data_IF_047116080057
#
_entry.id   IF_047116080057
#
_cell.length_a   1.000
_cell.length_b   1.000
_cell.length_c   1.000
_cell.angle_alpha   90.00
_cell.angle_beta   90.00
_cell.angle_gamma   90.00
#
_symmetry.space_group_name_H-M   'P 1'
#
loop_
_entity.id
_entity.type
_entity.pdbx_description
1 polymer ?
#
# COMPACT_ATOMS: atom_id res chain seq x y z
N UNK A 1 6.78 -11.22 9.70
CA UNK A 1 7.57 -9.57 9.80
C UNK A 1 7.02 -8.31 8.87
N UNK A 2 6.63 -7.70 10.14
CA UNK A 2 5.93 -6.40 9.88
C UNK A 2 6.82 -4.97 9.13
N UNK A 3 6.04 -4.60 8.22
CA UNK A 3 6.43 -3.67 7.21
C UNK A 3 5.82 -2.51 7.24
N UNK A 4 6.24 -1.45 7.11
CA UNK A 4 5.40 -0.02 7.08
C UNK A 4 5.73 0.10 5.32
N UNK A 5 4.27 -0.08 5.07
CA UNK A 5 3.83 0.53 3.49
C UNK A 5 4.38 2.17 3.23
N UNK A 6 5.27 2.99 2.22
CA UNK A 6 5.02 4.06 2.03
C UNK A 6 5.34 4.36 0.82
N UNK A 7 4.74 5.42 0.13
CA UNK A 7 4.97 5.69 -1.13
C UNK A 7 4.96 7.11 -1.29
N UNK A 8 5.41 7.38 -2.81
CA UNK A 8 5.21 9.09 -3.12
C UNK A 8 4.05 9.44 -3.48
N UNK A 9 3.16 10.21 -3.13
CA UNK A 9 2.55 11.57 -3.80
C UNK A 9 3.20 12.61 -4.90
N UNK A 10 3.09 12.19 -5.91
CA UNK A 10 3.35 13.16 -7.06
C UNK A 10 2.49 13.73 -7.50
N UNK A 11 2.23 14.73 -7.13
CA UNK A 11 1.44 16.08 -7.61
C UNK A 11 1.49 16.63 -9.99
N UNK A 12 0.53 16.46 -10.47
CA UNK A 12 0.69 16.03 -11.64
C UNK A 12 -0.29 17.52 -12.60
N UNK A 13 -0.43 17.61 -13.58
CA UNK A 13 -0.66 18.51 -14.38
C UNK A 13 -2.52 18.10 -14.58
N UNK A 14 -2.79 16.37 -14.22
CA UNK A 14 -4.24 16.49 -14.19
C UNK A 14 -4.45 16.17 -13.01
N UNK A 15 -4.05 16.43 -11.30
CA UNK A 15 -4.08 15.64 -10.50
C UNK A 15 -3.02 15.10 -9.87
N UNK A 16 -3.16 14.13 -8.49
CA UNK A 16 -1.83 13.62 -7.93
C UNK A 16 -1.59 11.98 -8.00
N UNK A 17 -0.55 11.68 -8.32
CA UNK A 17 -0.56 10.39 -8.53
C UNK A 17 0.58 9.85 -7.55
N UNK A 18 -0.36 8.14 -7.00
CA UNK A 18 1.50 8.00 -6.27
C UNK A 18 1.50 6.42 -6.80
N UNK A 19 2.64 6.80 -6.36
CA UNK A 19 4.03 6.09 -7.35
C UNK A 19 4.49 5.35 -6.19
N UNK A 20 6.37 5.01 -6.63
CA UNK A 20 7.16 4.29 -5.59
C UNK A 20 6.88 3.68 -4.37
N UNK A 21 5.81 2.84 -4.32
CA UNK A 21 5.62 2.35 -3.37
C UNK A 21 7.18 1.40 -3.05
N UNK A 22 6.99 1.33 -1.29
CA UNK A 22 7.91 1.03 -0.63
C UNK A 22 7.30 0.02 0.18
N UNK A 23 8.02 -1.01 0.77
CA UNK A 23 7.65 -1.65 2.42
C UNK A 23 8.95 -1.81 3.12
N UNK A 24 9.18 -1.10 4.10
CA UNK A 24 10.12 -0.97 4.94
C UNK A 24 10.42 -1.68 6.09
N UNK A 25 10.79 -2.31 6.80
CA UNK A 25 10.44 -3.02 7.45
C UNK A 25 10.59 -2.83 8.95
N UNK A 26 9.56 -2.52 9.43
CA UNK A 26 9.51 -1.84 11.10
C UNK A 26 9.17 -2.60 12.21
N UNK A 27 9.46 -2.37 13.45
CA UNK A 27 9.16 -2.97 14.45
C UNK A 27 7.93 -2.14 15.26
N UNK A 28 7.90 -0.82 14.64
CA UNK A 28 7.38 0.40 15.05
C UNK A 28 6.41 0.89 14.27
N UNK A 29 5.26 0.10 13.70
CA UNK A 29 4.18 0.96 12.31
C UNK A 29 3.77 2.12 12.84
N UNK A 30 3.82 2.94 11.83
CA UNK A 30 3.00 4.20 11.67
C UNK A 30 1.84 4.51 10.96
N UNK A 31 0.58 3.87 11.84
CA UNK A 31 -0.48 3.65 11.45
C UNK A 31 -1.04 5.46 10.98
N UNK A 32 -0.03 6.38 11.42
CA UNK A 32 -1.15 7.85 10.97
C UNK A 32 -0.30 8.36 9.83
N UNK A 33 0.42 7.63 9.52
CA UNK A 33 1.97 7.93 8.05
C UNK A 33 1.42 6.85 7.36
N UNK A 34 1.24 6.08 7.52
CA UNK A 34 1.48 4.39 6.19
C UNK A 34 0.43 3.96 7.20
N UNK A 35 0.29 2.32 5.97
CA UNK A 35 0.21 1.52 6.67
C UNK A 35 1.21 0.09 6.67
N UNK A 36 0.47 -0.12 8.51
CA UNK A 36 1.14 -1.46 8.98
C UNK A 36 1.03 -2.79 8.36
N UNK A 37 1.62 -3.24 7.84
CA UNK A 37 1.72 -4.85 6.87
C UNK A 37 2.02 -5.80 7.69
N UNK A 38 1.84 -7.05 7.66
CA UNK A 38 2.42 -7.95 8.09
C UNK A 38 3.02 -9.21 6.83
N UNK A 39 3.77 -9.33 6.41
CA UNK A 39 3.91 -10.33 5.44
C UNK A 39 4.81 -11.73 6.12
N UNK A 40 4.47 -13.21 5.61
CA UNK A 40 5.35 -13.92 5.77
C UNK A 40 6.87 -13.94 5.57
N UNK A 41 6.64 -13.54 4.08
CA UNK A 41 7.87 -13.34 3.36
C UNK A 41 8.64 -12.27 2.50
N UNK A 42 9.74 -12.24 2.05
CA UNK A 42 10.14 -11.20 1.16
C UNK A 42 9.52 -11.42 -0.30
N UNK A 43 9.27 -12.76 -0.83
CA UNK A 43 8.72 -12.46 -1.83
C UNK A 43 6.72 -12.31 -1.86
N UNK A 44 6.61 -12.42 -0.94
CA UNK A 44 5.16 -11.63 -0.57
C UNK A 44 5.17 -10.00 -0.46
N UNK A 45 5.98 -9.74 0.10
CA UNK A 45 6.37 -8.00 0.08
C UNK A 45 6.68 -7.97 -1.12
N UNK A 46 7.50 -8.19 -2.40
CA UNK A 46 7.73 -8.38 -3.91
C UNK A 46 6.27 -8.22 -4.43
N UNK A 47 5.72 -9.53 -4.52
CA UNK A 47 4.51 -9.43 -4.82
C UNK A 47 3.67 -8.28 -4.92
N UNK A 48 3.47 -8.26 -3.56
CA UNK A 48 2.45 -7.01 -3.33
C UNK A 48 2.56 -5.81 -3.37
N UNK A 49 4.04 -5.55 -3.34
CA UNK A 49 4.25 -3.93 -4.35
C UNK A 49 3.82 -3.75 -5.98
N UNK A 50 4.41 -5.19 -6.51
CA UNK A 50 4.34 -5.16 -7.69
C UNK A 50 2.62 -5.01 -8.30
N UNK A 51 1.50 -5.72 -6.97
CA UNK A 51 0.15 -5.52 -7.28
C UNK A 51 -0.02 -3.97 -7.24
N UNK A 52 0.36 -3.35 -6.27
CA UNK A 52 -0.09 -2.47 -5.65
C UNK A 52 0.42 -0.96 -6.51
N UNK A 53 1.85 -1.55 -7.23
CA UNK A 53 2.05 -0.40 -8.17
C UNK A 53 1.00 -0.38 -9.38
N UNK A 54 1.14 -1.65 -9.80
CA UNK A 54 0.23 -2.32 -11.17
C UNK A 54 -1.23 -1.57 -11.19
N UNK A 55 -2.17 -1.33 -9.82
CA UNK A 55 -2.98 -0.76 -9.60
C UNK A 55 -3.32 0.57 -9.41
N UNK A 56 -2.42 1.04 -8.78
CA UNK A 56 -2.25 2.53 -9.15
C UNK A 56 -1.74 3.14 -10.15
N UNK A 57 -0.74 2.46 -10.93
CA UNK A 57 0.06 3.21 -11.91
C UNK A 57 -0.59 4.15 -12.71
N UNK A 58 -2.35 3.86 -13.27
CA UNK A 58 -2.87 4.40 -14.04
C UNK A 58 -4.13 5.06 -13.42
N UNK A 59 -3.58 5.42 -11.94
CA UNK A 59 -4.90 6.08 -11.05
C UNK A 59 -4.16 7.02 -10.53
N UNK A 60 -5.52 8.55 -10.93
CA UNK A 60 -5.44 9.63 -10.81
C UNK A 60 -5.68 10.14 -9.96
N UNK A 61 -5.82 10.75 -8.74
CA UNK A 61 -6.54 11.33 -7.37
C UNK A 61 -6.54 12.88 -7.83
N UNK A 62 -7.54 13.13 -7.01
CA UNK A 62 -8.03 14.95 -7.08
C UNK A 62 -7.56 15.62 -6.13
N UNK A 63 -7.15 14.73 -4.85
CA UNK A 63 -6.15 15.22 -3.59
C UNK A 63 -5.65 14.20 -2.91
N UNK A 64 -4.75 14.62 -1.77
CA UNK A 64 -4.13 14.02 -1.47
C UNK A 64 -4.78 12.67 -0.16
N UNK A 65 -5.56 13.62 0.44
CA UNK A 65 -6.61 12.87 1.66
C UNK A 65 -7.07 11.32 0.82
N UNK A 66 -7.54 11.59 -0.31
CA UNK A 66 -8.38 10.42 -1.29
C UNK A 66 -7.69 9.69 -1.71
N UNK A 67 -6.36 9.95 -2.22
CA UNK A 67 -5.57 8.89 -2.61
C UNK A 67 -4.90 8.23 -1.58
N UNK A 68 -4.22 8.89 -0.67
CA UNK A 68 -4.29 8.14 1.02
C UNK A 68 -5.08 7.06 1.83
N UNK A 69 -6.71 7.61 1.71
CA UNK A 69 -7.92 6.75 2.14
C UNK A 69 -8.01 5.15 1.24
N UNK A 70 -7.82 5.66 -0.05
CA UNK A 70 -8.43 4.95 -1.31
C UNK A 70 -7.05 3.83 -1.06
N UNK A 71 -5.32 4.11 -0.82
CA UNK A 71 -4.57 3.53 -0.98
C UNK A 71 -4.45 2.44 0.50
N UNK A 72 -5.13 3.21 1.22
CA UNK A 72 -4.97 2.79 2.69
C UNK A 72 -6.09 1.68 2.85
N UNK A 73 -7.20 1.84 2.24
CA UNK A 73 -7.98 0.92 1.96
C UNK A 73 -8.03 -0.33 1.19
N UNK A 74 -7.54 -0.37 0.11
CA UNK A 74 -6.78 -1.15 -0.53
C UNK A 74 -5.80 -2.06 0.05
N UNK A 75 -4.77 -2.08 0.87
CA UNK A 75 -4.07 -2.54 1.29
C UNK A 75 -4.97 -3.23 2.16
N UNK A 76 -5.44 -2.98 3.34
CA UNK A 76 -6.55 -3.59 4.33
C UNK A 76 -7.23 -4.38 3.78
N UNK A 77 -8.13 -4.23 2.73
CA UNK A 77 -8.80 -5.12 1.90
C UNK A 77 -7.86 -6.09 1.61
N UNK A 78 -6.63 -6.20 1.10
CA UNK A 78 -5.71 -7.27 0.46
C UNK A 78 -5.31 -8.07 1.46
N UNK A 79 -5.08 -7.22 2.81
CA UNK A 79 -4.59 -8.16 4.09
C UNK A 79 -5.35 -9.03 4.80
N UNK A 80 -6.65 -8.56 4.41
CA UNK A 80 -7.74 -9.00 5.09
C UNK A 80 -8.28 -10.36 4.16
N UNK A 81 -8.18 -10.30 2.82
CA UNK A 81 -8.23 -11.27 1.81
C UNK A 81 -7.63 -12.55 2.35
N UNK A 82 -6.11 -11.95 2.65
CA UNK A 82 -5.04 -12.76 2.86
C UNK A 82 -5.13 -13.64 4.03
N UNK A 83 -5.69 -12.87 5.43
CA UNK A 83 -6.07 -13.56 6.30
C UNK A 83 -7.27 -14.85 6.27
N UNK A 84 -8.23 -14.09 5.66
CA UNK A 84 -9.56 -15.25 5.32
C UNK A 84 -8.76 -16.04 3.80
N UNK A 85 -8.26 -16.77 3.15
CA UNK A 85 -7.73 -17.42 2.48
C UNK A 85 -6.44 -18.39 2.98
N UNK A 86 -6.94 -18.36 4.19
CA UNK A 86 -5.79 -19.38 5.28
C UNK A 86 -6.98 -19.89 5.66
N UNK A 87 -8.03 -19.88 6.00
CA UNK A 87 -9.25 -20.72 6.41
C UNK A 87 -10.02 -21.59 5.18
N UNK A 88 -9.63 -22.19 4.27
CA UNK A 88 -10.43 -22.93 3.43
C UNK A 88 -9.40 -24.31 3.26
#
# INVERSE_FOLDING_TARGET
MRYQLGWSTLPGLKGISVSEFRLTPTDAPDNERGVAMEFADQRECEAFLREIESAFARRWFTNAADAFDTVKAWALERLGKKRDGLVS
#
